data_IF_905699838785
#
_entry.id   IF_905699838785
#
_cell.length_a   1.000
_cell.length_b   1.000
_cell.length_c   1.000
_cell.angle_alpha   90.00
_cell.angle_beta   90.00
_cell.angle_gamma   90.00
#
_symmetry.space_group_name_H-M   'P 1'
#
loop_
_entity.id
_entity.type
_entity.pdbx_description
1 polymer ?
#
# COMPACT_ATOMS: atom_id res chain seq x y z
N UNK A 1 5.17 3.80 -15.51
CA UNK A 1 4.17 4.24 -15.74
C UNK A 1 2.94 3.27 -15.11
N UNK A 2 2.30 3.80 -13.98
CA UNK A 2 1.01 2.71 -13.82
C UNK A 2 0.01 2.93 -14.22
N UNK A 3 -0.41 2.62 -15.60
CA UNK A 3 -1.94 2.37 -16.30
C UNK A 3 -2.61 3.05 -15.51
N UNK A 4 -3.28 2.96 -14.10
CA UNK A 4 -4.25 2.90 -13.51
C UNK A 4 -4.24 4.10 -12.54
N UNK A 5 -2.61 4.95 -12.51
CA UNK A 5 -2.82 6.23 -11.17
C UNK A 5 -1.87 5.09 -10.26
N UNK A 6 -2.26 5.70 -9.06
CA UNK A 6 -1.58 5.24 -7.72
C UNK A 6 -3.15 5.16 -6.37
N UNK A 7 -2.93 4.89 -5.39
CA UNK A 7 -3.60 5.17 -4.21
C UNK A 7 -2.91 5.17 -3.44
N UNK A 8 -3.16 5.66 -1.97
CA UNK A 8 -2.36 5.61 -0.52
C UNK A 8 -2.54 4.55 -0.12
N UNK A 9 -1.11 3.53 0.36
CA UNK A 9 -1.50 2.71 1.33
C UNK A 9 -1.23 3.32 2.61
N UNK A 10 -2.02 2.66 3.84
CA UNK A 10 -1.85 3.52 4.72
C UNK A 10 -1.45 2.38 6.39
N UNK A 11 -0.71 2.63 6.80
CA UNK A 11 0.35 1.29 7.26
C UNK A 11 -0.24 1.50 8.98
N UNK A 12 -1.22 0.76 9.02
CA UNK A 12 -2.14 0.85 10.34
C UNK A 12 -1.51 0.04 11.66
N UNK A 13 -0.49 -0.71 11.34
CA UNK A 13 0.10 -1.40 12.57
C UNK A 13 1.89 -1.53 12.23
N UNK A 14 2.42 -2.12 12.87
CA UNK A 14 3.53 -2.41 12.99
C UNK A 14 4.95 -1.37 12.95
N UNK A 15 6.21 -1.31 12.53
CA UNK A 15 7.33 -0.39 12.72
C UNK A 15 7.53 0.48 11.65
N UNK A 16 6.40 0.92 11.12
CA UNK A 16 5.39 1.93 10.10
C UNK A 16 3.80 2.50 10.58
N UNK A 17 3.80 1.96 11.09
CA UNK A 17 2.21 2.58 11.84
C UNK A 17 2.13 4.03 12.08
N UNK A 18 0.75 4.33 10.93
CA UNK A 18 0.84 5.49 10.76
C UNK A 18 1.05 6.83 10.01
N UNK A 19 2.37 5.71 9.20
CA UNK A 19 2.92 6.23 7.78
C UNK A 19 1.94 6.04 6.70
N UNK A 20 1.94 6.38 5.89
CA UNK A 20 1.56 6.63 4.10
C UNK A 20 2.43 6.46 3.02
N UNK A 21 1.99 5.23 2.80
CA UNK A 21 2.73 5.47 1.03
C UNK A 21 1.87 4.93 -0.17
N UNK A 22 2.34 6.26 -1.22
CA UNK A 22 2.12 6.20 -2.10
C UNK A 22 2.28 5.20 -3.60
N UNK A 23 1.42 4.20 -3.60
CA UNK A 23 1.59 3.30 -4.58
C UNK A 23 0.79 2.88 -5.59
N UNK A 24 1.72 2.62 -7.02
CA UNK A 24 0.93 2.09 -7.82
C UNK A 24 -0.09 0.72 -7.95
N UNK A 25 -1.18 1.42 -8.78
CA UNK A 25 -2.36 -0.42 -8.72
C UNK A 25 -1.11 -1.22 -9.64
N UNK A 26 -1.70 -2.84 -9.92
CA UNK A 26 -1.54 -3.75 -10.78
C UNK A 26 -1.56 -3.41 -12.17
N UNK A 27 -1.21 -3.88 -13.55
CA UNK A 27 -1.71 -3.64 -14.50
C UNK A 27 -2.87 -4.46 -14.96
N UNK A 28 -3.13 -4.66 -13.51
CA UNK A 28 -5.08 -5.15 -14.22
C UNK A 28 -5.75 -4.19 -12.93
N UNK A 29 -5.36 -3.05 -12.62
CA UNK A 29 -6.04 -2.28 -12.07
C UNK A 29 -6.42 -2.32 -10.22
N UNK A 30 -6.06 -3.48 -9.72
CA UNK A 30 -5.96 -3.86 -7.96
C UNK A 30 -4.66 -3.65 -7.83
N UNK A 31 -5.13 -3.23 -6.68
CA UNK A 31 -4.28 -3.10 -5.42
C UNK A 31 -3.22 -3.74 -5.42
N UNK A 32 -2.28 -3.51 -4.59
CA UNK A 32 -0.80 -4.06 -4.35
C UNK A 32 -1.23 -5.30 -3.40
N UNK A 33 -1.11 -6.75 -3.54
CA UNK A 33 -1.87 -7.74 -2.44
C UNK A 33 -0.94 -7.87 -1.38
N UNK A 34 0.21 -7.33 -1.34
CA UNK A 34 1.53 -7.01 -0.51
C UNK A 34 2.72 -6.40 -0.77
N UNK A 35 3.13 -5.69 -0.09
CA UNK A 35 4.30 -4.98 -0.47
C UNK A 35 5.05 -5.15 0.66
N UNK A 36 6.00 -5.15 -0.12
CA UNK A 36 7.73 -5.01 0.68
C UNK A 36 8.09 -3.37 0.51
N UNK A 37 8.42 -3.27 1.70
CA UNK A 37 9.01 -1.87 1.78
C UNK A 37 10.75 -1.78 2.80
N UNK A 38 11.36 -1.21 2.04
CA UNK A 38 12.85 -1.21 2.35
C UNK A 38 13.15 -0.38 3.64
N UNK A 39 14.26 -0.92 3.84
CA UNK A 39 14.72 0.00 5.45
C UNK A 39 16.13 0.97 4.74
N UNK A 40 16.47 1.81 5.70
CA UNK A 40 18.01 1.74 5.23
C UNK A 40 19.12 0.92 5.94
N UNK A 41 18.60 -0.18 5.92
CA UNK A 41 19.69 -1.51 5.94
C UNK A 41 18.81 -2.02 4.74
N UNK A 42 20.60 -2.40 3.95
CA UNK A 42 20.35 -2.83 2.57
C UNK A 42 19.32 -4.61 2.33
N UNK A 43 19.96 -4.94 3.78
CA UNK A 43 19.42 -6.75 3.61
C UNK A 43 18.01 -7.09 4.38
N UNK A 44 17.25 -6.02 4.56
CA UNK A 44 16.21 -5.63 5.61
C UNK A 44 15.28 -4.88 5.01
N UNK A 45 13.90 -5.60 5.07
CA UNK A 45 12.50 -5.06 4.53
C UNK A 45 11.32 -5.59 5.06
N UNK A 46 10.46 -4.68 5.17
CA UNK A 46 9.26 -5.16 6.26
C UNK A 46 8.00 -4.93 4.92
N UNK A 47 7.45 -6.51 5.28
CA UNK A 47 6.40 -6.86 4.58
C UNK A 47 5.16 -6.64 5.33
N UNK A 48 4.11 -5.97 4.14
CA UNK A 48 3.10 -5.75 4.49
C UNK A 48 1.61 -6.46 3.66
N UNK A 49 0.62 -6.71 4.18
CA UNK A 49 -0.17 -7.44 3.82
C UNK A 49 -1.49 -6.33 3.07
N UNK A 50 -2.41 -6.40 1.92
CA UNK A 50 -3.48 -5.85 2.22
C UNK A 50 -4.37 -6.47 3.50
N UNK A 51 -4.87 -4.90 4.25
CA UNK A 51 -5.95 -5.19 5.23
C UNK A 51 -7.49 -4.72 4.54
N UNK A 52 -8.41 -4.95 5.36
CA UNK A 52 -10.10 -4.61 5.32
C UNK A 52 -10.33 -3.21 4.82
N UNK A 53 -9.53 -2.45 5.09
CA UNK A 53 -9.90 -0.74 5.27
C UNK A 53 -9.76 -0.73 3.81
N UNK A 54 -10.88 0.17 3.25
CA UNK A 54 -10.58 0.64 1.70
C UNK A 54 -11.57 1.65 2.02
N UNK A 55 -10.82 2.67 1.03
CA UNK A 55 -12.04 4.35 0.86
C UNK A 55 -11.74 4.48 -0.44
N UNK A 56 -12.37 5.15 -1.14
CA UNK A 56 -12.96 5.91 -2.31
C UNK A 56 -13.20 7.40 -2.16
N UNK A 57 -12.38 7.54 -3.41
CA UNK A 57 -12.55 9.07 -3.23
C UNK A 57 -14.22 10.06 -4.08
N UNK A 58 -14.29 10.61 -2.99
CA UNK A 58 -16.00 11.41 -3.21
C UNK A 58 -15.98 12.29 -4.23
N UNK A 59 -17.22 12.75 -4.99
CA UNK A 59 -17.64 14.14 -5.69
C UNK A 59 -16.95 13.48 -6.87
N UNK A 60 -17.27 14.63 -8.26
CA UNK A 60 -16.79 14.71 -9.48
C UNK A 60 -15.25 14.26 -9.82
N UNK A 61 -15.30 12.83 -10.13
CA UNK A 61 -13.49 12.71 -10.15
C UNK A 61 -13.53 11.51 -9.41
N UNK A 62 -14.63 11.26 -8.66
CA UNK A 62 -14.33 9.88 -7.97
C UNK A 62 -14.41 8.31 -9.41
N UNK A 63 -13.54 7.96 -9.18
CA UNK A 63 -13.19 6.07 -10.04
C UNK A 63 -13.61 5.22 -9.37
N UNK A 64 -14.05 4.24 -9.89
CA UNK A 64 -14.35 2.67 -9.19
C UNK A 64 -12.91 2.21 -8.53
N UNK A 65 -11.93 3.02 -8.40
CA UNK A 65 -10.92 2.51 -7.77
C UNK A 65 -10.42 3.56 -6.43
N UNK A 66 -10.42 2.60 -5.20
CA UNK A 66 -10.32 2.89 -4.08
C UNK A 66 -8.98 4.19 -4.47
N UNK A 67 -8.89 5.25 -3.58
CA UNK A 67 -8.11 6.25 -3.46
C UNK A 67 -7.08 6.29 -2.04
N UNK A 68 -7.07 5.10 -0.78
CA UNK A 68 -6.75 4.33 0.06
C UNK A 68 -7.07 3.29 0.30
N UNK A 69 -6.23 2.51 0.99
CA UNK A 69 -6.11 1.16 1.28
C UNK A 69 -5.13 0.99 3.32
N UNK A 70 -6.25 0.22 3.10
CA UNK A 70 -5.11 -0.36 4.60
C UNK A 70 -4.42 -1.78 4.51
N UNK A 71 -3.21 -1.59 5.03
CA UNK A 71 -1.81 -2.21 5.04
C UNK A 71 -1.40 -2.91 6.44
N UNK A 72 -1.33 -4.19 6.46
CA UNK A 72 -1.53 -4.40 8.00
C UNK A 72 0.28 -5.43 7.95
N UNK A 73 1.24 -5.28 8.88
CA UNK A 73 2.62 -5.91 8.80
C UNK A 73 2.24 -7.21 9.33
N UNK A 74 3.07 -7.76 8.49
CA UNK A 74 3.88 -9.34 8.78
C UNK A 74 4.47 -9.65 9.42
N UNK A 75 5.76 -9.12 9.20
CA UNK A 75 7.13 -9.74 9.34
C UNK A 75 8.32 -8.52 8.77
N UNK A 76 9.39 -8.70 9.57
CA UNK A 76 10.09 -7.90 8.67
C UNK A 76 11.42 -9.30 8.24
N UNK A 77 11.49 -8.98 6.71
CA UNK A 77 12.41 -10.02 6.08
C UNK A 77 13.94 -9.96 6.01
N UNK A 78 14.69 -10.93 6.41
CA UNK A 78 16.29 -10.26 6.39
C UNK A 78 16.58 -11.38 5.08
N UNK A 79 17.67 -10.52 3.89
CA UNK A 79 18.61 -11.18 2.98
C UNK A 79 19.81 -11.69 3.22
#
# INVERSE_FOLDING_TARGET
MTRFGTYTAKLVDGPLEGKTISTGFSDGGEPQPRMSIPTDSPTKHYLYIRGSGIEFAEGSGATDRPSAIEYRFVQAVFE
#
